data_IF_380697256416
#
_entry.id   IF_380697256416
#
_cell.length_a   1.000
_cell.length_b   1.000
_cell.length_c   1.000
_cell.angle_alpha   90.00
_cell.angle_beta   90.00
_cell.angle_gamma   90.00
#
_symmetry.space_group_name_H-M   'P 1'
#
loop_
_entity.id
_entity.type
_entity.pdbx_description
1 polymer ?
#
# COMPACT_ATOMS: atom_id res chain seq x y z
N UNK A 1 -22.00 3.19 -0.38
CA UNK A 1 -20.73 2.07 -0.81
C UNK A 1 -19.83 2.62 -1.00
N UNK A 2 -18.66 2.07 -1.71
CA UNK A 2 -17.53 2.14 -1.54
C UNK A 2 -17.14 3.42 -2.67
N UNK A 3 -18.04 2.97 -4.10
CA UNK A 3 -18.06 3.52 -5.18
C UNK A 3 -18.23 5.28 -4.75
N UNK A 4 -19.52 5.55 -3.71
CA UNK A 4 -19.66 6.79 -4.27
C UNK A 4 -18.77 7.34 -2.95
N UNK A 5 -18.77 7.04 -2.00
CA UNK A 5 -17.55 6.99 -0.86
C UNK A 5 -16.47 7.54 -1.73
N UNK A 6 -15.31 7.09 -2.28
CA UNK A 6 -14.11 6.86 -2.83
C UNK A 6 -14.59 8.16 -4.21
N UNK A 7 -16.05 8.53 -5.10
CA UNK A 7 -16.20 9.25 -5.77
C UNK A 7 -16.88 10.71 -4.89
N UNK A 8 -17.19 10.67 -3.68
CA UNK A 8 -17.21 12.10 -2.80
C UNK A 8 -15.72 12.93 -2.24
N UNK A 9 -15.10 11.79 -2.08
CA UNK A 9 -13.72 12.39 -1.99
C UNK A 9 -12.53 12.28 -3.02
N UNK A 10 -12.49 11.97 -4.28
CA UNK A 10 -11.89 12.97 -5.29
C UNK A 10 -12.47 13.89 -5.48
N UNK A 11 -14.31 14.36 -5.92
CA UNK A 11 -15.10 15.52 -6.13
C UNK A 11 -14.10 16.49 -4.62
N UNK A 12 -14.65 16.11 -3.71
CA UNK A 12 -13.80 16.97 -2.28
C UNK A 12 -12.36 17.41 -2.71
N UNK A 13 -11.57 16.33 -2.85
CA UNK A 13 -10.28 16.42 -2.66
C UNK A 13 -9.65 17.64 -4.09
N UNK A 14 -10.50 17.35 -4.90
CA UNK A 14 -10.35 18.24 -6.25
C UNK A 14 -10.88 19.53 -6.30
N UNK A 15 -11.79 19.60 -5.69
CA UNK A 15 -12.25 21.47 -5.36
C UNK A 15 -11.86 21.96 -4.55
N UNK A 16 -11.45 20.90 -3.42
CA UNK A 16 -10.11 21.94 -2.69
C UNK A 16 -8.46 22.01 -3.24
N UNK A 17 -8.62 21.98 -4.70
CA UNK A 17 -7.07 22.00 -5.20
C UNK A 17 -6.20 20.98 -4.94
N UNK A 18 -6.58 19.62 -3.99
CA UNK A 18 -6.08 18.25 -4.23
C UNK A 18 -5.71 17.60 -5.44
N UNK A 19 -4.33 17.00 -5.71
CA UNK A 19 -4.61 16.68 -7.17
C UNK A 19 -3.16 14.86 -7.03
N UNK A 20 -2.88 14.01 -7.54
CA UNK A 20 -2.06 13.20 -8.06
C UNK A 20 -0.68 14.07 -7.95
N UNK A 21 0.63 13.54 -7.19
CA UNK A 21 1.85 14.03 -7.37
C UNK A 21 2.42 13.54 -8.93
N UNK A 22 2.54 14.28 -9.93
CA UNK A 22 2.94 14.20 -11.26
C UNK A 22 4.64 14.46 -11.63
N UNK A 23 5.09 15.24 -10.39
CA UNK A 23 6.82 15.58 -10.91
C UNK A 23 7.82 14.05 -10.62
N UNK A 24 7.03 13.05 -10.24
CA UNK A 24 7.81 12.34 -9.66
C UNK A 24 6.98 11.34 -8.78
N UNK A 25 7.09 9.81 -8.79
CA UNK A 25 6.46 8.78 -7.92
C UNK A 25 6.71 9.40 -6.52
N UNK A 26 7.93 9.32 -5.93
CA UNK A 26 8.75 9.62 -4.85
C UNK A 26 8.73 11.12 -4.11
N UNK A 27 7.69 11.69 -4.92
CA UNK A 27 7.66 13.07 -4.23
C UNK A 27 6.32 13.00 -3.56
N UNK A 28 5.57 12.10 -3.79
CA UNK A 28 4.43 11.88 -2.34
C UNK A 28 4.90 11.24 -0.94
N UNK A 29 6.29 11.15 -1.06
CA UNK A 29 6.72 10.23 0.11
C UNK A 29 8.01 10.97 1.06
N UNK A 30 7.94 10.85 1.94
CA UNK A 30 9.07 11.06 2.95
C UNK A 30 8.77 12.94 3.14
N UNK A 31 8.09 13.53 3.20
CA UNK A 31 7.32 15.31 3.23
C UNK A 31 7.42 15.48 4.88
N UNK A 32 7.54 16.98 4.56
CA UNK A 32 7.64 17.42 6.31
C UNK A 32 6.29 17.77 6.49
N UNK A 33 5.34 18.10 5.30
CA UNK A 33 4.27 18.69 5.00
C UNK A 33 3.70 17.72 4.14
N UNK A 34 2.07 17.38 4.03
CA UNK A 34 1.19 17.01 3.50
C UNK A 34 1.33 17.79 1.88
N UNK A 35 1.53 16.53 1.37
CA UNK A 35 1.74 16.84 -0.37
C UNK A 35 -0.18 17.20 -1.09
N UNK A 36 -0.15 17.27 -2.45
CA UNK A 36 -1.24 17.66 -3.11
C UNK A 36 -2.74 16.38 -2.81
N UNK A 37 -1.50 15.16 -2.60
CA UNK A 37 -2.02 13.88 -2.83
C UNK A 37 -2.86 13.36 -1.94
N UNK A 38 -2.20 14.01 -0.25
CA UNK A 38 -2.80 13.77 1.13
C UNK A 38 -4.33 13.82 1.04
N UNK A 39 -4.98 12.91 1.08
CA UNK A 39 -6.26 12.99 2.33
C UNK A 39 -6.05 12.91 3.75
N UNK A 40 -5.30 12.23 4.11
CA UNK A 40 -5.15 11.91 5.77
C UNK A 40 -3.68 11.41 5.45
N UNK A 41 -2.82 11.70 6.54
CA UNK A 41 -1.70 11.79 6.80
C UNK A 41 -1.50 11.97 8.79
N UNK A 42 -1.03 11.05 9.30
CA UNK A 42 0.26 11.16 10.66
C UNK A 42 1.28 12.32 10.44
N UNK A 43 0.75 13.45 10.86
CA UNK A 43 2.12 14.38 11.06
C UNK A 43 3.11 13.86 11.87
N UNK A 44 4.82 13.41 11.81
CA UNK A 44 5.68 13.45 12.57
C UNK A 44 6.70 14.56 12.33
N UNK A 45 7.25 14.81 13.56
CA UNK A 45 8.47 15.85 13.80
C UNK A 45 9.11 14.89 14.86
N UNK A 46 10.50 15.63 14.91
CA UNK A 46 11.79 15.30 16.09
C UNK A 46 11.31 14.81 17.34
N UNK A 47 10.07 15.86 17.72
CA UNK A 47 9.91 15.99 19.19
C UNK A 47 8.80 14.08 19.67
N UNK A 48 8.41 13.91 18.05
CA UNK A 48 7.51 12.83 18.12
C UNK A 48 8.07 11.84 18.25
N UNK A 49 9.47 11.90 18.05
CA UNK A 49 10.26 10.38 17.84
C UNK A 49 10.03 9.55 16.00
N UNK A 50 11.11 8.57 15.91
CA UNK A 50 10.91 8.32 14.60
C UNK A 50 9.91 7.40 13.76
N UNK A 51 9.06 7.86 12.65
CA UNK A 51 7.74 6.73 12.56
C UNK A 51 8.15 5.27 12.57
N UNK A 52 7.39 4.43 12.74
CA UNK A 52 7.35 2.89 13.50
C UNK A 52 7.63 2.51 11.34
N UNK A 53 7.06 3.07 10.48
CA UNK A 53 7.32 2.82 9.34
C UNK A 53 8.92 2.74 8.93
N UNK A 54 9.37 4.09 8.91
CA UNK A 54 11.05 3.98 9.26
C UNK A 54 12.14 2.96 9.89
N UNK A 55 11.53 2.83 11.41
CA UNK A 55 12.26 1.81 12.12
C UNK A 55 12.57 0.55 11.30
N UNK A 56 11.52 -0.43 10.67
CA UNK A 56 11.22 -1.40 10.21
C UNK A 56 11.87 -1.14 8.47
N UNK A 57 11.44 -0.15 7.92
CA UNK A 57 12.05 -0.48 6.80
C UNK A 57 13.41 0.09 6.05
N UNK A 58 13.98 0.70 7.20
CA UNK A 58 14.92 1.46 6.61
C UNK A 58 16.64 0.67 7.45
N UNK A 59 17.32 1.48 7.43
CA UNK A 59 18.33 0.47 7.46
C UNK A 59 19.32 1.43 9.29
N UNK A 60 20.21 0.53 9.92
CA UNK A 60 20.66 1.00 11.04
C UNK A 60 21.62 2.39 10.76
N UNK A 61 22.21 2.59 9.47
CA UNK A 61 22.95 3.80 9.40
C UNK A 61 22.11 4.75 8.94
N UNK A 62 20.99 4.50 8.58
CA UNK A 62 19.54 5.54 8.11
C UNK A 62 19.29 6.21 9.68
N UNK A 63 19.46 5.15 10.84
CA UNK A 63 19.18 5.73 12.33
C UNK A 63 17.41 4.15 12.28
N UNK A 64 17.16 3.61 11.92
CA UNK A 64 16.46 2.37 11.77
C UNK A 64 16.92 1.30 12.44
N UNK A 65 16.63 0.21 12.88
CA UNK A 65 16.37 -0.87 14.10
C UNK A 65 17.65 -1.70 13.22
N UNK A 66 17.29 -2.62 11.89
CA UNK A 66 17.68 -3.88 11.49
C UNK A 66 17.57 -3.48 10.55
N UNK A 67 16.88 -3.12 9.50
CA UNK A 67 16.07 -3.17 8.08
C UNK A 67 14.98 -4.71 8.14
N UNK A 68 14.28 -4.90 8.82
CA UNK A 68 13.77 -6.11 8.97
C UNK A 68 13.35 -6.73 7.98
N UNK A 69 12.80 -5.56 6.80
CA UNK A 69 12.10 -6.09 5.33
C UNK A 69 12.68 -5.87 4.30
N UNK A 70 12.86 -6.73 3.75
CA UNK A 70 13.88 -6.87 2.19
C UNK A 70 12.52 -6.62 1.18
N UNK A 71 12.92 -6.54 0.12
CA UNK A 71 11.94 -6.43 -0.99
C UNK A 71 12.23 -7.78 -1.95
N UNK A 72 12.07 -9.06 -2.60
CA UNK A 72 11.57 -10.25 -3.19
C UNK A 72 11.67 -9.39 -4.70
N UNK A 73 12.71 -10.28 -5.44
CA UNK A 73 12.90 -10.03 -7.39
C UNK A 73 11.16 -10.41 -7.37
N UNK A 74 10.68 -11.26 -7.05
CA UNK A 74 9.60 -11.65 -7.60
C UNK A 74 8.14 -10.30 -7.55
N UNK A 75 8.47 -9.53 -6.81
CA UNK A 75 8.35 -8.38 -6.48
C UNK A 75 8.27 -7.37 -7.67
N UNK A 76 9.30 -7.32 -7.57
CA UNK A 76 9.80 -6.01 -8.93
C UNK A 76 9.80 -6.52 -10.32
N UNK A 77 9.37 -8.20 -10.57
CA UNK A 77 8.88 -9.02 -11.38
C UNK A 77 7.45 -8.25 -11.80
N UNK A 78 6.58 -7.83 -11.29
CA UNK A 78 5.50 -7.73 -11.46
C UNK A 78 5.20 -6.08 -12.11
N UNK A 79 6.14 -5.08 -12.25
CA UNK A 79 5.74 -4.37 -12.75
C UNK A 79 6.75 -4.04 -14.22
N UNK A 80 5.95 -3.35 -15.44
CA UNK A 80 5.99 -3.14 -16.65
C UNK A 80 7.65 -2.43 -16.30
N UNK A 81 7.90 -2.66 -17.77
CA UNK A 81 9.48 -2.15 -18.26
C UNK A 81 9.01 -0.11 -18.30
N UNK A 82 9.50 0.87 -17.61
CA UNK A 82 9.52 1.89 -17.99
C UNK A 82 8.69 2.38 -16.57
N UNK A 83 8.41 1.77 -15.86
CA UNK A 83 7.10 2.22 -14.35
C UNK A 83 8.02 3.03 -13.94
N UNK A 84 8.21 4.37 -13.57
CA UNK A 84 8.34 4.87 -12.54
C UNK A 84 8.10 4.83 -10.55
N UNK A 85 7.67 3.70 -10.54
CA UNK A 85 7.49 3.28 -9.24
C UNK A 85 8.75 2.25 -8.91
N UNK A 86 9.93 1.43 -9.94
CA UNK A 86 10.52 0.51 -9.86
C UNK A 86 11.24 2.17 -8.98
N UNK A 87 11.22 3.18 -9.33
CA UNK A 87 12.50 4.14 -8.69
C UNK A 87 12.45 4.13 -6.82
N UNK A 88 11.16 3.35 -6.49
CA UNK A 88 11.12 3.59 -4.93
C UNK A 88 12.28 2.33 -4.24
N UNK A 89 12.73 1.74 -5.13
CA UNK A 89 13.63 1.19 -4.98
C UNK A 89 15.13 1.25 -4.94
N UNK A 90 15.71 0.95 -3.95
CA UNK A 90 17.23 0.89 -4.11
C UNK A 90 17.67 -0.45 -3.14
N UNK A 91 19.06 -0.65 -3.01
CA UNK A 91 19.94 -1.69 -2.28
C UNK A 91 20.56 -0.82 -1.28
N UNK A 92 20.47 -0.52 -0.37
CA UNK A 92 21.02 -0.56 1.18
C UNK A 92 21.20 -1.63 1.88
N UNK A 93 22.05 -1.64 2.83
CA UNK A 93 23.16 -2.71 3.42
C UNK A 93 23.03 -3.76 2.70
N UNK A 94 23.13 -3.90 1.51
CA UNK A 94 23.41 -5.33 0.96
C UNK A 94 21.92 -5.61 0.07
N UNK A 95 20.63 -5.11 0.42
CA UNK A 95 19.47 -5.46 -0.05
C UNK A 95 18.48 -4.54 -0.75
N UNK A 96 17.64 -5.14 -1.22
CA UNK A 96 17.02 -4.51 -1.95
C UNK A 96 15.41 -3.75 -1.08
N UNK A 97 15.64 -2.28 -0.57
CA UNK A 97 14.40 -2.07 -0.20
C UNK A 97 13.61 -0.89 -0.62
N UNK A 98 12.47 -0.93 0.25
CA UNK A 98 12.21 0.53 -0.23
C UNK A 98 12.13 1.93 0.18
N UNK A 99 12.15 2.61 -0.76
CA UNK A 99 12.52 4.09 -0.14
C UNK A 99 11.30 5.55 0.14
N UNK A 100 9.95 4.34 0.17
CA UNK A 100 8.78 5.03 0.47
C UNK A 100 8.95 5.57 2.19
N UNK A 101 9.67 4.97 2.90
CA UNK A 101 9.69 4.85 4.37
C UNK A 101 11.45 5.28 4.52
N UNK A 102 12.29 6.30 4.04
CA UNK A 102 13.49 5.91 4.43
C UNK A 102 13.93 7.51 5.51
N UNK A 103 12.95 8.38 5.64
CA UNK A 103 13.15 9.21 6.21
C UNK A 103 12.24 9.24 7.81
N UNK A 104 13.33 9.16 8.45
CA UNK A 104 12.83 9.47 10.31
C UNK A 104 11.71 9.82 10.35
N UNK A 105 11.54 11.19 10.05
CA UNK A 105 11.09 12.41 11.01
C UNK A 105 9.85 13.05 9.87
N UNK A 106 9.38 11.83 8.56
CA UNK A 106 8.36 12.52 7.60
C UNK A 106 7.26 12.19 8.07
N UNK A 107 5.88 12.76 7.39
CA UNK A 107 4.74 12.24 7.62
C UNK A 107 4.35 10.94 6.88
N UNK A 108 3.53 10.13 7.70
CA UNK A 108 3.14 9.13 7.51
C UNK A 108 1.96 8.94 6.54
N UNK A 109 1.79 8.53 5.17
CA UNK A 109 0.53 8.97 4.59
C UNK A 109 -0.44 7.55 4.62
N UNK A 110 -1.81 7.66 5.29
CA UNK A 110 -2.81 6.73 5.64
C UNK A 110 -3.71 6.76 4.65
N UNK A 111 -3.54 7.69 3.75
CA UNK A 111 -5.10 7.56 2.63
C UNK A 111 -4.63 8.35 1.71
N UNK A 112 -4.17 8.32 0.69
CA UNK A 112 -3.77 9.37 -0.80
C UNK A 112 -4.92 8.87 -1.72
N UNK A 113 -5.08 9.94 -2.64
CA UNK A 113 -5.74 10.30 -3.39
C UNK A 113 -6.11 9.03 -4.36
N UNK A 114 -4.65 8.44 -4.73
CA UNK A 114 -4.36 7.47 -5.69
C UNK A 114 -5.61 6.30 -5.18
N UNK A 115 -5.44 5.86 -3.91
CA UNK A 115 -6.17 4.90 -3.18
C UNK A 115 -7.88 4.89 -3.43
N UNK A 116 -8.40 6.35 -3.96
CA UNK A 116 -9.42 6.54 -4.17
C UNK A 116 -10.00 6.19 -5.69
N UNK A 117 -8.68 6.94 -7.10
CA UNK A 117 -9.13 6.47 -7.94
C UNK A 117 -9.45 4.98 -7.91
N UNK A 118 -8.02 4.32 -7.43
CA UNK A 118 -8.08 2.72 -7.36
C UNK A 118 -9.79 1.78 -6.97
N UNK A 119 -10.07 2.81 -5.89
CA UNK A 119 -11.25 2.11 -5.50
C UNK A 119 -12.58 2.26 -5.94
N UNK A 120 -12.63 3.44 -6.90
CA UNK A 120 -13.54 4.21 -7.54
C UNK A 120 -13.62 3.01 -8.74
N UNK A 121 -12.54 2.74 -9.24
CA UNK A 121 -12.34 1.58 -10.54
C UNK A 121 -12.65 0.09 -10.06
N UNK A 122 -12.40 0.12 -8.92
CA UNK A 122 -12.85 -1.87 -8.80
C UNK A 122 -14.24 -1.76 -8.79
N UNK A 123 -14.75 -0.41 -8.14
CA UNK A 123 -15.84 -0.67 -7.64
C UNK A 123 -16.87 -0.19 -8.48
N UNK A 124 -17.05 0.42 -9.88
CA UNK A 124 -17.49 0.98 -11.00
C UNK A 124 -17.36 -0.45 -12.00
N UNK A 125 -16.36 -1.31 -11.71
CA UNK A 125 -16.34 -2.27 -12.83
C UNK A 125 -17.00 -3.36 -11.96
N UNK A 126 -16.93 -3.51 -10.59
CA UNK A 126 -17.71 -5.05 -10.38
C UNK A 126 -19.49 -4.50 -9.93
N UNK A 127 -19.84 -3.10 -10.35
CA UNK A 127 -21.03 -3.31 -10.68
C UNK A 127 -21.44 -2.46 -11.73
N UNK A 128 -20.57 -2.64 -13.01
CA UNK A 128 -21.02 -2.50 -14.07
C UNK A 128 -21.47 -0.53 -14.34
N UNK A 129 -21.14 -0.15 -13.54
CA UNK A 129 -20.94 1.72 -13.45
C UNK A 129 -19.64 2.52 -14.16
N UNK A 130 -19.94 3.59 -14.50
CA UNK A 130 -18.98 4.61 -14.73
C UNK A 130 -19.32 5.90 -13.93
N UNK A 131 -19.72 6.08 -12.53
CA UNK A 131 -19.90 6.77 -11.37
C UNK A 131 -18.95 7.77 -11.17
N UNK A 132 -18.81 8.71 -11.92
CA UNK A 132 -17.46 10.06 -11.78
C UNK A 132 -16.31 9.84 -13.00
N UNK A 133 -15.92 8.32 -13.29
CA UNK A 133 -15.12 8.50 -14.58
C UNK A 133 -15.70 7.05 -14.33
N UNK A 134 -14.96 6.18 -15.77
CA UNK A 134 -14.48 5.10 -15.71
C UNK A 134 -13.53 4.64 -15.59
N UNK A 135 -13.68 2.78 -15.43
CA UNK A 135 -12.58 2.07 -14.55
C UNK A 135 -11.32 2.02 -15.17
N UNK A 136 -11.19 2.53 -16.87
CA UNK A 136 -10.23 2.68 -17.30
C UNK A 136 -9.74 4.14 -17.07
N UNK A 137 -10.38 5.33 -16.96
CA UNK A 137 -9.69 6.69 -17.18
C UNK A 137 -9.38 6.94 -15.63
N UNK A 138 -10.28 5.86 -14.43
CA UNK A 138 -9.18 6.01 -13.07
C UNK A 138 -8.15 5.65 -12.92
N UNK A 139 -8.04 4.07 -13.75
CA UNK A 139 -6.68 3.47 -13.49
C UNK A 139 -5.30 4.37 -14.61
N UNK A 140 -5.82 4.92 -15.93
CA UNK A 140 -5.33 5.62 -16.52
C UNK A 140 -4.38 7.23 -16.25
N UNK A 141 -5.56 7.53 -15.30
CA UNK A 141 -4.72 8.64 -14.15
C UNK A 141 -3.82 8.08 -13.09
N UNK A 142 -3.78 7.11 -12.69
CA UNK A 142 -2.36 6.62 -11.94
C UNK A 142 -1.17 5.77 -12.88
N UNK A 143 -1.86 5.14 -14.14
CA UNK A 143 -0.47 4.64 -15.36
C UNK A 143 -0.01 5.91 -15.53
N UNK A 144 -0.54 7.06 -15.95
CA UNK A 144 0.22 8.51 -16.87
C UNK A 144 1.24 9.28 -15.80
N UNK A 145 1.12 8.84 -14.59
CA UNK A 145 1.81 9.68 -13.53
C UNK A 145 3.05 9.09 -13.60
N UNK A 146 3.31 7.90 -13.53
CA UNK A 146 4.02 6.66 -13.82
C UNK A 146 4.36 6.29 -15.22
N UNK A 147 4.39 7.05 -16.16
CA UNK A 147 4.76 7.10 -17.58
C UNK A 147 4.26 5.91 -17.96
N UNK A 148 3.71 5.22 -18.02
CA UNK A 148 3.06 3.56 -18.34
C UNK A 148 2.18 4.37 -19.57
N UNK A 149 1.68 3.43 -20.67
CA UNK A 149 1.10 3.68 -21.74
C UNK A 149 -0.52 3.85 -20.88
N UNK A 150 -1.72 4.39 -21.65
CA UNK A 150 -3.29 4.04 -21.11
C UNK A 150 -3.57 3.17 -21.68
N UNK A 151 -4.25 2.59 -21.23
CA UNK A 151 -5.35 1.23 -21.61
C UNK A 151 -6.78 1.82 -22.03
N UNK A 152 -7.18 0.51 -22.92
CA UNK A 152 -8.60 0.96 -23.64
C UNK A 152 -9.87 0.63 -22.93
N UNK A 153 -9.19 -0.62 -21.76
CA UNK A 153 -10.28 -1.23 -21.39
C UNK A 153 -9.61 -1.71 -19.82
N UNK A 154 -10.01 -2.15 -19.11
CA UNK A 154 -9.26 -2.75 -17.78
C UNK A 154 -10.48 -4.39 -17.51
N UNK A 155 -9.55 -5.33 -16.80
CA UNK A 155 -10.09 -6.10 -16.06
C UNK A 155 -10.20 -6.09 -14.68
N UNK A 156 -10.55 -6.88 -13.96
CA UNK A 156 -10.64 -6.84 -12.40
C UNK A 156 -9.34 -6.76 -11.99
N UNK A 157 -8.48 -8.14 -12.31
CA UNK A 157 -7.11 -8.67 -12.15
C UNK A 157 -6.00 -7.40 -12.36
N UNK A 158 -6.37 -6.79 -13.57
CA UNK A 158 -5.37 -5.57 -13.40
C UNK A 158 -5.39 -4.50 -13.03
N UNK A 159 -6.95 -3.95 -12.29
CA UNK A 159 -7.33 -2.96 -11.38
C UNK A 159 -6.36 -3.22 -10.18
N UNK A 160 -6.73 -4.40 -10.07
CA UNK A 160 -6.23 -5.13 -8.69
C UNK A 160 -4.24 -5.45 -8.64
N UNK A 161 -3.89 -5.31 -9.55
CA UNK A 161 -2.91 -5.51 -9.61
C UNK A 161 -2.36 -3.89 -9.48
N UNK A 162 -3.09 -3.36 -10.16
CA UNK A 162 -2.85 -1.60 -10.36
C UNK A 162 -2.31 -0.92 -8.39
N UNK A 163 -3.09 -1.64 -8.25
CA UNK A 163 -3.38 -1.03 -6.60
C UNK A 163 -2.09 -2.25 -5.47
N UNK A 164 -2.03 -3.26 -5.85
CA UNK A 164 -0.94 -3.76 -5.55
C UNK A 164 0.38 -3.32 -5.99
N UNK A 165 1.26 -2.87 -7.26
CA UNK A 165 1.66 -1.82 -7.39
C UNK A 165 2.04 -0.65 -6.93
N UNK A 166 0.76 0.38 -6.76
CA UNK A 166 1.04 1.65 -6.39
C UNK A 166 0.54 1.93 -4.78
N UNK A 167 -0.26 0.92 -3.89
CA UNK A 167 -0.04 0.59 -2.43
C UNK A 167 1.11 -0.10 -1.95
N UNK A 168 1.68 -0.54 -2.89
CA UNK A 168 3.07 -1.59 -2.03
C UNK A 168 3.74 -0.62 -0.68
N UNK A 169 3.43 -1.59 0.29
CA UNK A 169 4.34 -1.27 1.48
C UNK A 169 3.80 -0.21 2.29
N UNK A 170 2.54 -0.03 2.05
CA UNK A 170 1.14 1.02 3.12
C UNK A 170 0.35 0.30 3.18
N UNK A 171 0.60 -1.18 3.71
CA UNK A 171 -0.14 -2.14 4.59
C UNK A 171 -1.44 -2.40 3.72
N UNK A 172 -1.59 -2.32 2.76
CA UNK A 172 -3.32 -2.66 2.03
C UNK A 172 -2.97 -4.14 1.78
N UNK A 173 -1.80 -5.06 1.38
CA UNK A 173 -2.47 -6.44 0.68
C UNK A 173 -2.63 -7.19 1.39
N UNK A 174 -2.85 -7.48 3.28
CA UNK A 174 -3.32 -8.21 3.79
C UNK A 174 -5.18 -7.99 3.01
N UNK A 175 -5.25 -6.97 3.59
CA UNK A 175 -7.11 -6.46 3.48
C UNK A 175 -7.61 -7.07 2.03
N UNK A 176 -6.51 -6.28 0.97
CA UNK A 176 -6.92 -7.11 -0.24
C UNK A 176 -6.98 -8.16 -0.54
N UNK A 177 -6.45 -9.24 0.08
CA UNK A 177 -6.34 -10.87 -0.08
C UNK A 177 -7.80 -11.55 0.75
N UNK A 178 -7.79 -10.62 1.90
CA UNK A 178 -8.73 -11.22 2.66
C UNK A 178 -10.14 -10.73 1.91
N UNK A 179 -10.45 -9.61 1.52
CA UNK A 179 -11.78 -8.81 0.81
C UNK A 179 -12.18 -9.37 -0.70
N UNK A 180 -10.95 -9.96 -1.32
CA UNK A 180 -11.09 -10.27 -2.59
C UNK A 180 -11.28 -12.04 -2.77
N UNK A 181 -11.18 -12.71 -1.99
CA UNK A 181 -10.88 -14.41 -1.18
C UNK A 181 -9.54 -14.53 -1.94
N UNK A 182 -8.34 -13.88 -2.49
CA UNK A 182 -7.22 -14.52 -2.64
C UNK A 182 -6.43 -14.99 -1.72
N UNK A 183 -5.51 -14.57 -2.65
CA UNK A 183 -3.93 -16.01 -1.75
C UNK A 183 -3.04 -14.93 -1.57
N UNK A 184 -1.77 -15.25 -0.61
CA UNK A 184 -0.46 -14.45 -0.81
C UNK A 184 0.41 -15.49 -0.39
N UNK A 185 1.28 -15.49 -1.13
CA UNK A 185 2.44 -16.41 -1.25
C UNK A 185 3.66 -16.10 0.29
N UNK A 186 3.82 -17.52 0.53
CA UNK A 186 5.21 -17.19 1.44
C UNK A 186 6.42 -16.36 1.36
N UNK A 187 6.69 -15.42 2.05
CA UNK A 187 8.05 -14.88 1.66
C UNK A 187 9.48 -15.92 1.72
N UNK A 188 9.54 -16.97 2.65
CA UNK A 188 10.52 -17.33 2.86
C UNK A 188 10.35 -19.04 2.23
N UNK A 189 9.22 -19.70 2.10
CA UNK A 189 9.28 -20.63 0.88
C UNK A 189 7.93 -20.12 0.18
N UNK A 190 8.24 -19.64 -1.36
CA UNK A 190 7.42 -19.54 -2.73
C UNK A 190 6.73 -20.43 -3.13
N UNK A 191 7.29 -21.65 -2.41
CA UNK A 191 6.14 -22.66 -2.65
C UNK A 191 4.63 -22.82 -2.13
N UNK A 192 4.58 -22.28 -0.85
CA UNK A 192 3.70 -22.25 0.19
C UNK A 192 2.52 -21.01 0.03
N UNK A 193 1.63 -20.99 -0.71
CA UNK A 193 0.50 -20.28 -0.75
C UNK A 193 -0.41 -20.45 0.23
N UNK A 194 -0.33 -19.08 0.99
CA UNK A 194 -1.90 -18.95 2.08
C UNK A 194 -3.24 -18.14 1.55
N UNK A 195 -3.99 -18.95 1.64
CA UNK A 195 -5.75 -18.38 1.38
C UNK A 195 -6.24 -17.48 2.01
N UNK A 196 -6.93 -16.78 1.74
CA UNK A 196 -7.88 -15.36 2.59
C UNK A 196 -8.24 -15.56 4.24
N UNK A 197 -8.33 -17.40 4.24
CA UNK A 197 -8.60 -18.20 5.53
C UNK A 197 -7.61 -18.70 6.43
N UNK A 198 -6.84 -18.43 5.62
CA UNK A 198 -5.98 -19.29 6.37
C UNK A 198 -5.76 -19.17 7.76
N UNK A 199 -5.64 -18.97 8.71
CA UNK A 199 -5.43 -18.96 10.42
C UNK A 199 -4.43 -17.80 10.55
N UNK A 200 -3.13 -17.97 9.49
CA UNK A 200 -1.84 -17.17 10.05
C UNK A 200 -2.50 -15.81 9.07
N UNK A 201 -3.48 -15.69 8.41
CA UNK A 201 -4.05 -13.89 8.14
C UNK A 201 -4.53 -13.75 8.89
N UNK A 202 -4.19 -14.09 10.25
CA UNK A 202 -4.81 -13.10 11.63
C UNK A 202 -3.49 -13.25 12.62
N UNK A 203 -3.25 -12.54 13.17
CA UNK A 203 -2.20 -12.30 14.16
C UNK A 203 -2.83 -12.93 15.56
N UNK A 204 -1.94 -13.58 16.01
CA UNK A 204 -1.81 -14.33 17.21
C UNK A 204 -2.59 -12.93 18.59
N UNK A 205 -3.31 -13.92 19.52
CA UNK A 205 -3.56 -12.76 20.69
C UNK A 205 -2.48 -13.14 21.52
N UNK A 206 -1.47 -11.67 22.04
CA UNK A 206 -0.62 -11.16 22.10
C UNK A 206 -0.44 -12.67 23.50
N UNK A 207 0.76 -12.80 24.17
CA UNK A 207 1.36 -13.77 25.24
C UNK A 207 1.02 -13.40 26.41
N UNK A 208 1.38 -12.18 26.59
CA UNK A 208 0.97 -11.30 27.56
C UNK A 208 -0.55 -11.63 28.17
N UNK A 209 -1.76 -11.62 27.03
CA UNK A 209 -3.06 -11.06 27.15
C UNK A 209 -3.22 -12.98 27.62
N UNK A 210 -2.82 -13.92 26.98
CA UNK A 210 -3.30 -15.00 27.54
C UNK A 210 -2.60 -14.95 28.92
N UNK A 211 -1.53 -14.86 29.28
CA UNK A 211 -0.58 -15.49 30.76
C UNK A 211 -2.03 -14.50 31.63
N UNK A 212 -2.53 -13.28 31.30
CA UNK A 212 -3.54 -12.84 32.49
C UNK A 212 -4.42 -13.08 32.02
N UNK A 213 -5.27 -13.95 31.37
CA UNK A 213 -6.51 -14.24 31.35
C UNK A 213 -7.03 -15.83 30.94
N UNK A 214 -7.12 -16.55 31.71
CA UNK A 214 -6.79 -17.44 31.45
C UNK A 214 -8.31 -18.05 30.30
N UNK A 215 -9.38 -17.63 30.29
CA UNK A 215 -10.36 -17.63 29.42
C UNK A 215 -10.38 -17.57 28.04
N UNK A 216 -8.91 -16.51 27.63
CA UNK A 216 -8.37 -16.56 26.60
C UNK A 216 -8.26 -17.55 25.59
N UNK A 217 -8.95 -18.12 24.50
CA UNK A 217 -8.60 -18.95 23.70
C UNK A 217 -8.04 -18.74 22.64
N UNK A 218 -6.47 -18.62 21.91
CA UNK A 218 -5.56 -18.34 20.71
C UNK A 218 -6.48 -18.61 19.73
N UNK A 219 -6.17 -17.90 18.59
CA UNK A 219 -6.45 -18.14 17.25
C UNK A 219 -6.07 -19.09 16.74
N UNK A 220 -6.92 -19.96 16.13
CA UNK A 220 -6.41 -21.27 15.07
C UNK A 220 -5.33 -21.19 14.24
N UNK A 221 -4.16 -22.37 14.32
CA UNK A 221 -2.82 -22.13 13.85
C UNK A 221 -2.14 -21.88 14.87
N UNK A 222 -2.22 -20.95 15.82
CA UNK A 222 -1.26 -20.63 16.56
C UNK A 222 -0.93 -21.66 17.88
N UNK A 223 0.41 -22.03 18.59
CA UNK A 223 0.39 -22.91 19.68
C UNK A 223 -0.34 -22.17 20.62
N UNK A 224 -0.54 -22.63 21.97
CA UNK A 224 -1.02 -21.58 23.49
C UNK A 224 0.21 -22.05 24.25
#
# INVERSE_FOLDING_TARGET
DARDAANRAIISATETGKSLVTSGFMNAFNNDADTSEDLFSVQVNTQDGANDMHLFYSTPDEGARGGDITILQNHIALYEAGDQRLNQFSIRAEDLRTDKWRQQFKNVKVVRLAEMYLTRAEANLREGTEIGASPAEDINRIRGRVSLPAKASVTLQEILLERKLELAHEGHIIHDVKRTRGTIRDNINAEIIYSHDDPRMVFPIPQREMDVNENLIQNPGYAG
#
